data_IF_692732412082
#
_entry.id   IF_692732412082
#
_cell.length_a   1.000
_cell.length_b   1.000
_cell.length_c   1.000
_cell.angle_alpha   90.00
_cell.angle_beta   90.00
_cell.angle_gamma   90.00
#
_symmetry.space_group_name_H-M   'P 1'
#
loop_
_entity.id
_entity.type
_entity.pdbx_description
1 polymer ?
#
# COMPACT_ATOMS: atom_id res chain seq x y z
N UNK A 1 5.20 -12.27 -27.17
CA UNK A 1 4.71 -13.48 -26.51
C UNK A 1 3.27 -12.89 -25.39
N UNK A 2 2.85 -13.61 -25.46
CA UNK A 2 0.97 -13.55 -24.34
C UNK A 2 1.76 -13.41 -22.89
N UNK A 3 1.51 -11.91 -22.28
CA UNK A 3 1.87 -11.89 -20.46
C UNK A 3 0.73 -12.95 -20.39
N UNK A 4 1.55 -13.75 -18.96
CA UNK A 4 0.84 -14.64 -18.04
C UNK A 4 -0.37 -13.59 -17.42
N UNK A 5 -0.96 -14.70 -16.73
CA UNK A 5 -2.85 -14.07 -15.83
C UNK A 5 -1.80 -13.04 -15.05
N UNK A 6 -0.63 -13.61 -14.33
CA UNK A 6 -0.02 -12.91 -13.32
C UNK A 6 0.41 -11.08 -13.72
N UNK A 7 1.51 -11.30 -14.90
CA UNK A 7 1.45 -9.94 -15.30
C UNK A 7 0.82 -9.16 -16.18
N UNK A 8 -0.60 -9.65 -16.24
CA UNK A 8 -1.94 -8.61 -16.42
C UNK A 8 -1.76 -8.37 -15.62
N UNK A 9 -2.22 -9.09 -14.36
CA UNK A 9 -2.56 -8.26 -13.32
C UNK A 9 -1.51 -7.36 -12.63
N UNK A 10 -0.40 -7.42 -12.89
CA UNK A 10 0.87 -6.62 -12.38
C UNK A 10 0.60 -5.38 -13.11
N UNK A 11 0.50 -6.01 -14.40
CA UNK A 11 0.13 -4.23 -15.39
C UNK A 11 -0.76 -3.47 -14.83
N UNK A 12 -1.88 -4.07 -14.90
CA UNK A 12 -3.00 -3.40 -14.28
C UNK A 12 -2.58 -2.75 -12.95
N UNK A 13 -2.36 -3.22 -12.11
CA UNK A 13 -2.29 -2.23 -10.53
C UNK A 13 -1.48 -1.64 -10.81
N UNK A 14 -0.41 -1.87 -11.60
CA UNK A 14 1.30 -1.24 -11.69
C UNK A 14 0.60 0.04 -12.46
N UNK A 15 -0.29 0.31 -13.64
CA UNK A 15 -0.86 1.12 -14.54
C UNK A 15 -2.18 1.80 -13.42
N UNK A 16 -2.85 1.35 -12.72
CA UNK A 16 -3.96 2.14 -11.94
C UNK A 16 -3.55 2.42 -10.68
N UNK A 17 -1.87 1.99 -9.63
CA UNK A 17 -2.05 3.14 -8.77
C UNK A 17 -1.11 4.10 -9.37
N UNK A 18 -0.31 4.30 -10.26
CA UNK A 18 0.53 5.24 -10.70
C UNK A 18 -0.40 6.56 -11.18
N UNK A 19 -1.67 6.23 -12.24
CA UNK A 19 -2.81 7.07 -12.11
C UNK A 19 -3.27 7.55 -11.03
N UNK A 20 -3.40 6.83 -10.09
CA UNK A 20 -3.83 7.45 -8.45
C UNK A 20 -2.81 7.92 -7.68
N UNK A 21 -1.70 7.97 -8.32
CA UNK A 21 -0.48 8.73 -7.77
C UNK A 21 -0.62 8.13 -6.44
N UNK A 22 -0.23 7.16 -5.98
CA UNK A 22 -0.20 5.99 -4.90
C UNK A 22 1.64 5.89 -5.35
N UNK A 23 2.06 6.34 -3.85
CA UNK A 23 3.49 6.28 -3.77
C UNK A 23 4.08 5.11 -3.44
N UNK A 24 4.54 4.74 -4.34
CA UNK A 24 5.24 3.09 -3.87
C UNK A 24 6.50 3.17 -2.67
N UNK A 25 6.23 2.52 -1.78
CA UNK A 25 7.17 2.02 -0.99
C UNK A 25 8.41 1.36 -1.28
N UNK A 26 8.21 0.02 -2.09
CA UNK A 26 9.03 -0.82 -2.06
C UNK A 26 8.03 -2.19 -3.02
N UNK A 27 9.51 -2.99 -3.39
CA UNK A 27 8.86 -4.25 -4.38
C UNK A 27 9.58 -5.60 -3.76
N UNK A 28 9.41 -6.22 -3.24
CA UNK A 28 10.39 -7.52 -3.22
C UNK A 28 9.99 -8.32 -4.15
N UNK A 29 10.90 -9.23 -4.21
CA UNK A 29 11.49 -9.97 -5.43
C UNK A 29 10.83 -11.40 -4.47
N UNK A 30 10.32 -12.20 -5.47
CA UNK A 30 10.28 -13.72 -4.84
C UNK A 30 11.25 -14.23 -4.22
N UNK A 31 12.23 -13.94 -4.24
CA UNK A 31 13.20 -14.92 -3.36
C UNK A 31 13.36 -14.16 -2.05
N UNK A 32 13.33 -12.86 -2.34
CA UNK A 32 13.02 -12.25 -0.67
C UNK A 32 11.90 -12.06 0.19
N UNK A 33 10.82 -12.59 -0.23
CA UNK A 33 9.50 -12.92 0.14
C UNK A 33 9.34 -13.82 1.06
N UNK A 34 10.42 -14.82 1.90
CA UNK A 34 10.62 -15.67 2.49
C UNK A 34 9.87 -15.64 3.79
N UNK A 35 9.81 -13.91 4.47
CA UNK A 35 8.80 -13.52 5.64
C UNK A 35 7.28 -13.41 5.11
N UNK A 36 7.01 -13.65 4.22
CA UNK A 36 5.56 -13.57 3.85
C UNK A 36 5.31 -12.23 4.09
N UNK A 37 6.61 -11.31 4.02
CA UNK A 37 5.59 -9.63 3.31
C UNK A 37 4.94 -9.20 1.82
N UNK A 38 3.92 -8.96 1.93
CA UNK A 38 3.57 -8.94 0.76
C UNK A 38 4.61 -8.37 -0.52
N UNK A 39 4.29 -8.53 -1.80
CA UNK A 39 5.20 -8.32 -2.81
C UNK A 39 5.10 -6.45 -2.84
N UNK A 40 4.32 -6.25 -2.61
CA UNK A 40 4.16 -4.71 -2.76
C UNK A 40 3.69 -4.08 -1.83
N UNK A 41 4.43 -2.69 -1.41
CA UNK A 41 4.15 -1.87 -0.20
C UNK A 41 4.19 -0.55 -0.78
N UNK A 42 3.04 0.13 -0.29
CA UNK A 42 2.75 1.11 -0.63
C UNK A 42 2.52 2.43 0.55
N UNK A 43 2.14 3.58 0.27
CA UNK A 43 2.12 4.49 1.11
C UNK A 43 1.13 5.63 0.51
N UNK A 44 -0.31 5.60 0.77
CA UNK A 44 -1.54 6.67 0.42
C UNK A 44 -2.01 7.36 1.56
N UNK A 45 -2.39 8.62 1.53
CA UNK A 45 -2.54 9.51 2.00
C UNK A 45 -2.41 9.10 3.78
N UNK A 46 -1.54 8.76 4.31
CA UNK A 46 -0.75 8.31 5.32
C UNK A 46 -1.18 6.98 5.95
N UNK A 47 -1.44 6.08 5.06
CA UNK A 47 -2.20 4.64 5.27
C UNK A 47 -1.38 3.94 3.97
N UNK A 48 -0.62 2.35 5.55
CA UNK A 48 0.79 1.84 4.45
C UNK A 48 -0.34 0.74 3.88
N UNK A 49 -0.19 0.33 2.61
CA UNK A 49 -1.03 -0.30 1.76
C UNK A 49 -0.09 -1.28 1.55
N UNK A 50 -0.67 -2.81 2.09
CA UNK A 50 0.29 -3.80 1.46
C UNK A 50 -0.17 -5.02 0.71
N UNK A 51 -0.11 -5.08 -0.64
CA UNK A 51 -0.50 -5.96 -1.50
C UNK A 51 0.05 -7.17 -1.91
N UNK A 52 -0.71 -8.33 -2.06
CA UNK A 52 -0.02 -9.75 -2.73
C UNK A 52 -0.88 -9.91 -3.71
N UNK A 53 -0.44 -9.60 -4.44
CA UNK A 53 -0.97 -10.26 -6.17
C UNK A 53 -1.05 -11.35 -6.38
N UNK A 54 -2.12 -12.18 -6.48
CA UNK A 54 -2.20 -13.51 -6.52
C UNK A 54 -3.67 -13.79 -8.12
N UNK A 55 -3.09 -14.64 -9.06
CA UNK A 55 -4.29 -14.88 -9.83
C UNK A 55 -5.20 -15.63 -9.22
N UNK A 56 -6.59 -15.76 -10.04
CA UNK A 56 -7.45 -16.90 -9.13
C UNK A 56 -7.49 -17.93 -8.61
N UNK A 57 -6.57 -18.67 -9.57
CA UNK A 57 -6.30 -19.93 -9.07
C UNK A 57 -5.30 -19.86 -7.42
N UNK A 58 -4.21 -19.11 -7.59
CA UNK A 58 -3.24 -18.74 -6.80
C UNK A 58 -3.72 -19.04 -5.26
N UNK A 59 -3.03 -19.45 -4.35
CA UNK A 59 -3.46 -18.84 -3.04
C UNK A 59 -2.19 -18.87 -2.21
N UNK A 60 -2.70 -17.85 -1.37
CA UNK A 60 -1.77 -17.35 -0.25
C UNK A 60 -0.67 -18.02 0.87
N UNK A 61 0.26 -18.15 0.86
CA UNK A 61 1.34 -18.87 1.92
C UNK A 61 0.28 -18.56 3.03
N UNK A 62 0.64 -19.66 4.15
CA UNK A 62 0.32 -18.80 5.68
C UNK A 62 0.71 -18.06 6.09
N UNK A 63 2.52 -17.60 6.29
CA UNK A 63 3.04 -16.45 6.37
C UNK A 63 2.92 -15.04 5.76
N UNK A 64 2.13 -15.39 4.40
CA UNK A 64 1.93 -14.65 3.72
C UNK A 64 0.37 -13.59 4.44
N UNK A 65 -0.69 -14.88 4.93
CA UNK A 65 -1.87 -14.08 5.50
C UNK A 65 -1.54 -13.68 6.73
N UNK A 66 -0.42 -14.26 7.85
CA UNK A 66 0.21 -13.89 8.67
C UNK A 66 0.84 -12.27 8.94
N UNK A 67 1.42 -12.32 7.77
CA UNK A 67 1.49 -10.64 7.52
C UNK A 67 0.76 -9.50 7.27
N UNK A 68 0.04 -9.69 6.44
CA UNK A 68 -1.02 -8.96 6.29
C UNK A 68 -2.16 -8.93 7.08
N UNK A 69 -2.14 -9.73 8.28
CA UNK A 69 -3.06 -10.03 8.95
C UNK A 69 -2.49 -8.47 10.35
N UNK A 70 -1.40 -9.11 10.25
CA UNK A 70 -0.49 -8.23 11.43
C UNK A 70 -0.33 -6.34 10.20
N UNK A 71 -0.31 -6.41 9.36
CA UNK A 71 -0.31 -4.63 8.61
C UNK A 71 -1.67 -4.26 9.17
N UNK A 72 -2.93 -5.42 9.12
CA UNK A 72 -4.32 -4.84 9.46
C UNK A 72 -4.58 -4.36 10.73
N UNK A 73 -3.66 -5.43 11.50
CA UNK A 73 -3.74 -4.98 13.41
C UNK A 73 -2.92 -3.65 13.56
N UNK A 74 -1.99 -3.53 12.92
CA UNK A 74 -1.17 -2.22 13.19
C UNK A 74 -1.84 -1.17 12.35
N UNK A 75 -2.59 -1.04 11.65
CA UNK A 75 -3.62 0.21 10.92
C UNK A 75 -3.13 0.67 9.73
N UNK A 76 -2.63 -0.40 9.19
CA UNK A 76 -2.26 -0.63 7.73
C UNK A 76 -4.09 -0.92 6.96
N UNK A 77 -3.19 -1.13 5.65
CA UNK A 77 -4.36 -2.25 4.74
C UNK A 77 -3.38 -3.17 4.00
N UNK A 78 -3.36 -5.13 4.65
CA UNK A 78 -3.35 -5.43 4.02
C UNK A 78 -4.09 -6.45 2.90
N UNK A 79 -4.33 -6.73 1.38
CA UNK A 79 -5.17 -7.59 1.07
C UNK A 79 -4.01 -8.28 0.11
N UNK A 80 -4.88 -9.55 -0.35
CA UNK A 80 -4.67 -10.40 -1.83
C UNK A 80 -5.49 -9.73 -2.64
N UNK A 81 -4.98 -9.60 -3.81
CA UNK A 81 -5.68 -9.03 -5.05
C UNK A 81 -5.42 -9.91 -6.22
N UNK A 82 -6.91 -10.04 -6.43
CA UNK A 82 -6.59 -10.93 -7.46
C UNK A 82 -7.29 -10.19 -8.62
N UNK A 83 -8.13 -8.82 -9.03
CA UNK A 83 -8.39 -8.02 -9.39
C UNK A 83 -8.33 -6.44 -9.05
N UNK A 84 -7.61 -5.83 -10.09
CA UNK A 84 -7.65 -4.40 -9.89
C UNK A 84 -8.73 -3.21 -9.84
N UNK A 85 -10.04 -4.47 -10.02
CA UNK A 85 -11.32 -3.29 -9.06
C UNK A 85 -11.43 -3.65 -7.19
N UNK A 86 -10.96 -4.07 -6.72
CA UNK A 86 -10.52 -4.21 -5.41
C UNK A 86 -9.24 -3.26 -5.03
N UNK A 87 -8.45 -2.67 -5.67
CA UNK A 87 -8.14 -1.96 -5.58
C UNK A 87 -8.58 -0.33 -5.59
N UNK A 88 -9.19 -0.37 -6.38
CA UNK A 88 -10.03 1.04 -7.08
C UNK A 88 -10.63 1.02 -6.00
N UNK A 89 -12.01 0.00 -5.65
CA UNK A 89 -13.06 -0.34 -4.22
C UNK A 89 -12.03 0.91 -3.03
N UNK A 90 -11.23 0.08 -2.64
CA UNK A 90 -10.08 0.26 -1.42
C UNK A 90 -9.54 2.34 -1.38
N UNK A 91 -9.17 2.07 -2.18
CA UNK A 91 -8.78 3.38 -2.76
C UNK A 91 -9.74 4.72 -2.48
N UNK A 92 -11.18 4.91 -2.97
CA UNK A 92 -12.11 5.01 -2.86
C UNK A 92 -12.61 5.56 -1.49
N UNK A 93 -13.30 4.22 -0.81
CA UNK A 93 -12.68 4.08 0.69
C UNK A 93 -11.89 5.15 1.30
N UNK A 94 -10.72 5.07 1.20
CA UNK A 94 -9.75 6.01 2.06
C UNK A 94 -9.84 7.31 1.44
N UNK A 95 -9.92 7.43 0.27
CA UNK A 95 -10.35 9.06 -0.34
C UNK A 95 -11.65 9.33 0.71
N UNK A 96 -12.84 8.65 0.50
CA UNK A 96 -13.65 9.73 1.72
C UNK A 96 -13.70 9.51 3.27
N UNK A 97 -12.53 8.10 3.53
CA UNK A 97 -12.61 8.57 5.22
C UNK A 97 -11.69 9.90 5.36
N UNK A 98 -10.65 10.01 4.45
CA UNK A 98 -9.78 11.23 4.72
C UNK A 98 -10.34 12.20 4.82
N UNK A 99 -11.11 12.89 3.90
CA UNK A 99 -12.05 14.10 4.24
C UNK A 99 -12.25 13.77 5.34
N UNK A 100 -13.15 13.04 5.62
CA UNK A 100 -14.16 13.16 7.09
C UNK A 100 -12.72 13.33 8.06
N UNK A 101 -11.94 12.46 8.20
CA UNK A 101 -11.06 12.81 9.05
C UNK A 101 -9.54 13.66 9.34
N UNK A 102 -9.54 13.93 8.01
CA UNK A 102 -8.33 14.91 8.13
C UNK A 102 -8.43 16.28 7.59
N UNK A 103 -9.33 16.83 6.28
CA UNK A 103 -9.61 17.88 5.97
C UNK A 103 -10.48 18.91 6.62
N UNK A 104 -10.73 18.42 7.59
CA UNK A 104 -11.90 19.47 8.22
C UNK A 104 -11.18 20.53 9.30
N UNK A 105 -10.28 19.53 10.33
CA UNK A 105 -9.36 20.55 10.72
C UNK A 105 -7.70 20.57 10.52
N UNK A 106 -7.39 19.73 10.03
CA UNK A 106 -6.13 19.94 9.65
C UNK A 106 -4.80 19.47 10.89
N UNK A 107 -4.94 18.84 12.10
CA UNK A 107 -4.36 18.97 13.35
C UNK A 107 -3.32 17.85 12.83
N UNK A 108 -3.45 16.50 11.91
CA UNK A 108 -3.27 15.99 11.79
C UNK A 108 -1.98 15.97 11.22
N UNK A 109 -2.09 16.97 10.28
CA UNK A 109 -1.23 17.49 8.65
C UNK A 109 -0.27 18.39 10.31
N UNK A 110 -0.72 19.27 10.85
CA UNK A 110 0.12 20.45 11.42
C UNK A 110 0.94 19.15 12.57
N UNK A 111 0.92 18.56 13.41
CA UNK A 111 1.42 17.70 14.08
C UNK A 111 2.77 16.67 13.39
N UNK A 112 2.28 16.54 11.83
CA UNK A 112 3.34 15.64 11.20
C UNK A 112 4.78 16.90 10.75
N UNK A 113 4.32 18.42 9.93
CA UNK A 113 4.54 19.26 10.05
C UNK A 113 5.41 20.04 11.15
N UNK A 114 5.22 19.77 12.04
CA UNK A 114 5.72 20.25 13.46
C UNK A 114 6.65 19.27 13.41
N UNK A 115 6.21 18.34 13.55
CA UNK A 115 7.46 16.90 14.11
C UNK A 115 8.63 17.08 12.76
N UNK A 116 8.20 17.07 11.41
CA UNK A 116 9.51 16.72 10.43
C UNK A 116 10.26 18.12 10.71
N UNK A 117 9.72 19.32 10.88
CA UNK A 117 10.74 20.43 10.73
C UNK A 117 11.35 20.53 12.12
N UNK A 118 11.09 19.52 12.87
CA UNK A 118 12.48 19.76 14.14
C UNK A 118 13.02 18.54 14.04
N UNK A 119 12.94 17.29 13.36
CA UNK A 119 14.05 16.72 13.29
C UNK A 119 14.82 17.31 12.23
N UNK A 120 13.99 17.54 11.01
CA UNK A 120 15.62 18.13 9.89
C UNK A 120 15.99 18.70 10.45
N UNK A 121 15.91 19.89 11.21
CA UNK A 121 16.56 20.64 12.23
C UNK A 121 18.05 20.00 12.51
N UNK A 122 17.67 19.33 13.40
CA UNK A 122 18.68 18.27 14.12
C UNK A 122 19.54 17.77 13.68
N UNK A 123 19.30 17.13 12.33
CA UNK A 123 20.22 16.49 11.22
C UNK A 123 20.41 17.57 10.00
N UNK A 124 20.39 18.81 10.54
CA UNK A 124 20.65 19.75 8.92
C UNK A 124 20.80 19.03 7.77
N UNK A 125 19.27 18.71 7.09
CA UNK A 125 19.07 18.47 5.63
C UNK A 125 18.49 19.79 5.19
N UNK A 126 19.28 19.71 4.09
CA UNK A 126 19.25 20.58 3.06
C UNK A 126 18.58 20.65 1.87
#
# INVERSE_FOLDING_TARGET
MAKTEEGKLEEQVNNYLKKRRVWKLARFQAQSNQNGVPDRLYLYKGILLGFELKTKTGKPTGLQIKKIAAINDNGGIGIIVTDVGEIERLLDIIDKYYKVMYAEDGRVRQIRNEYFYRESARYDFK
#
